data_IF_017734802998
#
_entry.id   IF_017734802998
#
_cell.length_a   1.000
_cell.length_b   1.000
_cell.length_c   1.000
_cell.angle_alpha   90.00
_cell.angle_beta   90.00
_cell.angle_gamma   90.00
#
_symmetry.space_group_name_H-M   'P 1'
#
loop_
_entity.id
_entity.type
_entity.pdbx_description
1 polymer ?
#
# COMPACT_ATOMS: atom_id res chain seq x y z
N UNK A 1 19.68 0.21 23.02
CA UNK A 1 18.39 -0.35 22.25
C UNK A 1 18.65 -1.83 21.38
N UNK A 2 17.59 -2.74 21.76
CA UNK A 2 17.99 -3.61 20.81
C UNK A 2 16.75 -3.08 19.39
N UNK A 3 18.08 -3.43 18.34
CA UNK A 3 17.40 -3.35 17.02
C UNK A 3 16.10 -3.95 16.91
N UNK A 4 15.41 -3.14 16.43
CA UNK A 4 13.80 -3.44 15.38
C UNK A 4 13.97 -4.09 14.18
N UNK A 5 14.28 -5.05 13.60
CA UNK A 5 14.55 -6.04 12.52
C UNK A 5 13.03 -5.81 11.65
N UNK A 6 13.16 -5.28 10.62
CA UNK A 6 12.32 -5.46 9.39
C UNK A 6 12.65 -6.11 8.30
N UNK A 7 11.84 -7.26 7.99
CA UNK A 7 11.42 -7.47 6.06
C UNK A 7 10.97 -6.73 5.53
N UNK A 8 11.54 -6.26 4.47
CA UNK A 8 10.98 -5.68 3.82
C UNK A 8 10.63 -6.26 2.16
N UNK A 9 9.34 -6.45 1.49
CA UNK A 9 9.34 -6.55 -0.04
C UNK A 9 8.35 -5.48 -0.68
N UNK A 10 8.28 -5.51 -1.77
CA UNK A 10 8.04 -4.45 -2.85
C UNK A 10 7.25 -5.00 -3.91
N UNK A 11 6.73 -4.80 -4.65
CA UNK A 11 6.57 -5.09 -6.48
C UNK A 11 6.27 -6.15 -6.81
N UNK A 12 5.24 -7.35 -5.68
CA UNK A 12 5.06 -9.11 -5.60
C UNK A 12 4.48 -8.94 -7.10
N UNK A 13 3.45 -7.81 -7.18
CA UNK A 13 2.23 -7.69 -8.12
C UNK A 13 1.69 -9.21 -8.17
N UNK A 14 0.89 -9.78 -6.72
CA UNK A 14 0.45 -10.79 -6.98
C UNK A 14 -0.57 -11.42 -7.92
N UNK A 15 -1.58 -9.94 -8.60
CA UNK A 15 -2.31 -10.65 -9.86
C UNK A 15 -2.03 -10.77 -10.97
N UNK A 16 -0.31 -10.78 -11.48
CA UNK A 16 -0.54 -11.37 -12.35
C UNK A 16 0.43 -12.45 -12.33
N UNK A 17 0.32 -13.61 -11.17
CA UNK A 17 0.85 -14.19 -10.63
C UNK A 17 -0.10 -15.73 -10.60
N UNK A 18 -0.64 -16.81 -10.82
CA UNK A 18 -1.44 -17.53 -10.75
C UNK A 18 -1.54 -18.22 -9.57
N UNK A 19 -0.41 -17.98 -8.92
CA UNK A 19 -0.81 -18.70 -7.64
C UNK A 19 -0.47 -17.51 -6.20
N UNK A 20 -0.82 -16.82 -6.21
CA UNK A 20 -0.78 -15.45 -4.92
C UNK A 20 -1.03 -16.46 -3.60
N UNK A 21 -1.23 -17.40 -3.52
CA UNK A 21 -1.32 -18.63 -2.58
C UNK A 21 -0.18 -19.17 -2.05
N UNK A 22 0.97 -19.01 -3.23
CA UNK A 22 2.35 -20.02 -3.41
C UNK A 22 3.49 -19.07 -3.55
N UNK A 23 3.33 -17.57 -3.19
CA UNK A 23 4.82 -16.90 -2.80
C UNK A 23 5.11 -16.77 -1.13
N UNK A 24 5.64 -18.27 -1.44
CA UNK A 24 6.72 -18.75 -0.55
C UNK A 24 7.80 -18.20 -0.06
N UNK A 25 8.25 -17.35 0.98
CA UNK A 25 9.36 -16.25 1.58
C UNK A 25 9.75 -17.08 2.58
N UNK A 26 11.22 -16.94 2.91
CA UNK A 26 11.95 -16.94 4.54
C UNK A 26 11.64 -16.12 5.58
N UNK A 27 10.81 -16.43 6.59
CA UNK A 27 10.91 -15.11 7.37
C UNK A 27 12.08 -14.50 8.25
N UNK A 28 12.66 -13.18 8.37
CA UNK A 28 14.37 -13.14 8.23
C UNK A 28 14.14 -12.02 9.40
N UNK A 29 12.44 -11.44 9.80
CA UNK A 29 12.10 -10.40 10.87
C UNK A 29 10.58 -10.97 11.40
N UNK A 30 10.77 -10.47 12.55
CA UNK A 30 9.43 -10.32 13.45
C UNK A 30 7.95 -9.24 12.70
N UNK A 31 8.88 -8.44 12.46
CA UNK A 31 8.00 -7.02 11.41
C UNK A 31 8.43 -7.28 9.95
N UNK A 32 7.38 -6.96 9.08
CA UNK A 32 7.30 -7.39 7.76
C UNK A 32 6.95 -5.82 7.30
N UNK A 33 7.57 -5.25 6.35
CA UNK A 33 7.29 -4.29 5.22
C UNK A 33 6.80 -4.27 3.96
N UNK A 34 5.46 -4.20 3.55
CA UNK A 34 4.99 -4.41 2.42
C UNK A 34 4.90 -2.66 1.65
N UNK A 35 5.72 -2.50 0.76
CA UNK A 35 5.83 -1.25 0.32
C UNK A 35 5.64 -0.82 -1.02
N UNK A 36 4.00 -1.30 -1.08
CA UNK A 36 3.68 -0.90 -2.75
C UNK A 36 3.74 -1.61 -3.46
N UNK A 37 2.61 -1.72 -4.40
CA UNK A 37 2.65 -2.51 -5.66
C UNK A 37 2.72 -4.22 -5.65
N UNK A 38 1.78 -4.43 -4.51
CA UNK A 38 1.76 -5.99 -3.66
C UNK A 38 0.91 -6.53 -4.58
N UNK A 39 -0.36 -5.88 -4.61
CA UNK A 39 -1.68 -6.30 -5.63
C UNK A 39 -2.62 -5.46 -5.53
N UNK A 40 -3.38 -5.11 -6.33
CA UNK A 40 -4.93 -4.13 -6.35
C UNK A 40 -5.49 -4.47 -5.32
N UNK A 41 -6.00 -2.98 -4.50
CA UNK A 41 -7.32 -3.48 -3.10
C UNK A 41 -8.49 -4.20 -3.72
N UNK A 42 -8.88 -4.35 -5.15
CA UNK A 42 -10.18 -4.79 -5.88
C UNK A 42 -9.75 -6.42 -5.79
N UNK A 43 -8.53 -7.08 -5.58
CA UNK A 43 -7.94 -8.55 -6.00
C UNK A 43 -8.68 -9.33 -4.53
N UNK A 44 -8.92 -10.33 -4.49
CA UNK A 44 -9.07 -11.11 -3.40
C UNK A 44 -7.53 -11.90 -2.83
N UNK A 45 -6.96 -11.49 -3.98
CA UNK A 45 -5.14 -12.26 -3.86
C UNK A 45 -4.50 -11.64 -2.66
N UNK A 46 -5.03 -10.26 -2.97
CA UNK A 46 -4.11 -9.15 -1.30
C UNK A 46 -4.75 -9.79 -0.06
N UNK A 47 -5.65 -9.96 -0.21
CA UNK A 47 -6.42 -10.18 1.56
C UNK A 47 -6.17 -11.40 2.03
N UNK A 48 -5.96 -12.38 0.93
CA UNK A 48 -5.68 -14.01 1.06
C UNK A 48 -4.47 -13.71 1.47
N UNK A 49 -3.58 -13.38 0.89
CA UNK A 49 -1.56 -12.91 1.01
C UNK A 49 -1.26 -12.40 2.21
N UNK A 50 -2.05 -11.08 2.45
CA UNK A 50 -2.24 -10.36 4.10
C UNK A 50 -2.43 -10.86 5.52
N UNK A 51 -3.34 -11.78 5.07
CA UNK A 51 -3.89 -13.14 6.26
C UNK A 51 -2.92 -13.92 6.65
N UNK A 52 -2.12 -14.63 5.30
CA UNK A 52 -1.39 -15.39 5.54
C UNK A 52 -0.10 -14.56 6.58
N UNK A 53 0.42 -13.36 5.88
CA UNK A 53 1.47 -12.50 6.66
C UNK A 53 1.09 -12.29 8.01
N UNK A 54 -0.19 -12.50 8.77
CA UNK A 54 -0.60 -11.79 9.90
C UNK A 54 -0.83 -12.96 11.01
N UNK A 55 -0.13 -14.31 10.11
CA UNK A 55 -0.44 -15.56 10.79
C UNK A 55 1.16 -15.47 11.48
N UNK A 56 2.25 -14.87 10.73
CA UNK A 56 3.76 -14.95 10.70
C UNK A 56 4.36 -13.96 11.03
N UNK A 57 4.47 -12.75 11.11
CA UNK A 57 4.48 -11.72 11.83
C UNK A 57 4.23 -11.15 12.89
N UNK A 58 4.77 -10.29 13.70
CA UNK A 58 4.09 -9.48 14.65
C UNK A 58 3.50 -8.42 14.54
N UNK A 59 4.19 -7.68 13.35
CA UNK A 59 3.46 -6.74 12.52
C UNK A 59 4.06 -6.80 10.75
N UNK A 60 2.72 -6.11 10.35
CA UNK A 60 2.43 -6.04 8.71
C UNK A 60 2.56 -4.69 8.65
N UNK A 61 3.34 -3.51 8.15
CA UNK A 61 3.22 -2.42 7.97
C UNK A 61 2.82 -2.61 5.89
N UNK A 62 1.83 -1.27 5.94
CA UNK A 62 1.05 -1.56 4.33
C UNK A 62 1.48 -0.15 3.85
N UNK A 63 2.41 0.32 2.60
CA UNK A 63 2.13 1.22 2.01
C UNK A 63 1.46 0.65 0.84
N UNK A 64 0.40 1.24 0.19
CA UNK A 64 -0.07 1.26 -0.97
C UNK A 64 0.79 1.83 -2.27
N UNK A 65 1.21 1.39 -3.12
CA UNK A 65 1.52 1.73 -4.08
C UNK A 65 0.38 2.19 -5.39
N UNK A 66 0.95 2.75 -6.28
CA UNK A 66 0.22 3.11 -7.56
C UNK A 66 -0.94 1.80 -8.33
N UNK A 67 -0.24 0.71 -7.91
CA UNK A 67 -1.12 -0.33 -8.35
C UNK A 67 -2.34 -1.04 -7.58
N UNK A 68 -2.06 -0.13 -6.31
CA UNK A 68 -3.56 -0.57 -5.60
C UNK A 68 -4.84 -0.17 -5.70
N UNK A 69 -5.22 0.68 -6.31
CA UNK A 69 -6.47 1.39 -7.03
C UNK A 69 -6.42 0.93 -8.25
N UNK A 70 -5.71 0.38 -9.12
CA UNK A 70 -6.20 -0.49 -10.03
C UNK A 70 -7.30 -1.28 -10.25
N UNK A 71 -8.47 -1.17 -11.37
CA UNK A 71 -9.78 -1.79 -11.17
C UNK A 71 -10.77 -1.08 -10.30
N UNK A 72 -10.24 -0.06 -9.51
CA UNK A 72 -11.06 0.67 -8.16
C UNK A 72 -10.87 2.21 -9.22
N UNK A 73 -10.95 2.55 -7.84
CA UNK A 73 -10.51 4.01 -7.26
C UNK A 73 -9.79 4.36 -6.52
N UNK A 74 -8.67 5.16 -6.23
CA UNK A 74 -8.12 5.78 -5.01
C UNK A 74 -9.08 5.91 -3.82
N UNK A 75 -10.20 6.36 -3.91
CA UNK A 75 -11.10 6.63 -2.65
C UNK A 75 -11.79 4.88 -1.99
N UNK A 76 -11.84 4.15 -3.09
CA UNK A 76 -12.25 2.51 -3.47
C UNK A 76 -11.55 2.32 -2.74
N UNK A 77 -9.83 2.05 -2.92
CA UNK A 77 -8.97 1.55 -2.67
C UNK A 77 -8.40 1.50 -1.59
N UNK A 78 -8.46 3.11 -0.77
CA UNK A 78 -8.54 3.05 0.40
C UNK A 78 -9.10 2.99 1.43
N UNK A 79 -10.61 2.81 1.35
CA UNK A 79 -11.84 2.20 2.20
C UNK A 79 -11.53 0.98 2.04
N UNK A 80 -11.16 -0.03 1.38
CA UNK A 80 -11.25 -1.63 1.55
C UNK A 80 -10.00 -1.78 1.80
N UNK A 81 -9.08 -1.40 1.74
CA UNK A 81 -7.28 -1.31 3.04
C UNK A 81 -7.53 -0.98 4.20
N UNK A 82 -8.87 0.25 4.94
CA UNK A 82 -9.20 0.77 5.91
C UNK A 82 -10.13 -0.47 6.42
N UNK A 83 -11.33 -0.67 5.87
CA UNK A 83 -11.88 -1.84 6.49
C UNK A 83 -11.16 -3.34 6.58
N UNK A 84 -10.13 -3.50 5.17
CA UNK A 84 -9.61 -4.55 6.17
C UNK A 84 -8.89 -4.47 7.29
N UNK A 85 -8.23 -2.81 8.22
CA UNK A 85 -7.40 -2.81 8.82
C UNK A 85 -8.41 -2.82 10.26
N UNK A 86 -9.77 -2.84 10.12
CA UNK A 86 -10.80 -2.43 11.24
C UNK A 86 -11.00 -4.50 11.55
N UNK A 87 -10.93 -4.85 10.43
CA UNK A 87 -11.64 -6.32 11.01
C UNK A 87 -10.19 -7.18 11.31
N UNK A 88 -9.05 -6.73 10.82
CA UNK A 88 -8.39 -7.66 11.31
C UNK A 88 -7.76 -6.94 12.75
N UNK A 89 -7.96 -5.67 13.31
CA UNK A 89 -8.05 -5.51 14.82
C UNK A 89 -8.85 -6.25 15.46
N UNK A 90 -9.97 -6.27 14.82
CA UNK A 90 -11.22 -7.07 15.32
C UNK A 90 -11.51 -8.38 15.86
N UNK A 91 -10.48 -9.28 14.95
CA UNK A 91 -9.89 -10.53 14.77
C UNK A 91 -8.50 -10.30 16.24
N UNK A 92 -8.29 -9.52 15.94
CA UNK A 92 -6.93 -9.76 17.20
C UNK A 92 -6.98 -9.25 18.25
N UNK A 93 -8.48 -8.77 19.05
CA UNK A 93 -9.24 -9.08 20.14
C UNK A 93 -9.06 -10.57 21.07
N UNK A 94 -9.89 -11.14 19.99
CA UNK A 94 -10.14 -12.79 19.96
C UNK A 94 -8.73 -14.11 19.51
N UNK A 95 -7.38 -13.29 19.05
CA UNK A 95 -6.74 -14.26 18.50
C UNK A 95 -5.10 -14.21 17.99
N UNK A 96 -4.56 -14.72 17.93
CA UNK A 96 -2.70 -14.51 17.82
C UNK A 96 -2.33 -14.24 16.98
N UNK A 97 -2.98 -13.63 16.14
CA UNK A 97 -2.86 -12.80 14.80
C UNK A 97 -1.53 -11.55 14.76
N UNK A 98 -0.56 -10.97 14.44
CA UNK A 98 -0.31 -10.27 14.00
C UNK A 98 -0.86 -8.98 14.01
N UNK A 99 -0.41 -7.84 13.91
CA UNK A 99 -1.23 -6.53 13.73
C UNK A 99 -0.71 -6.18 12.42
N UNK A 100 -1.60 -5.76 11.77
CA UNK A 100 -1.97 -4.79 9.81
C UNK A 100 -1.53 -3.21 10.88
N UNK A 101 -0.94 -2.53 9.98
CA UNK A 101 -0.64 -1.01 10.15
C UNK A 101 -0.97 -0.70 8.75
N UNK A 102 -2.19 0.15 8.41
CA UNK A 102 -1.91 0.84 7.26
C UNK A 102 -1.38 2.49 7.18
N UNK A 103 -0.34 2.26 6.74
CA UNK A 103 0.78 3.69 6.37
C UNK A 103 0.23 4.65 4.83
N UNK A 104 -0.96 4.89 5.09
CA UNK A 104 -1.24 6.03 4.23
C UNK A 104 -1.41 7.56 4.40
N UNK A 105 0.11 8.16 4.47
CA UNK A 105 0.33 9.40 5.38
C UNK A 105 -0.16 9.23 6.85
N UNK A 106 0.73 7.94 7.18
CA UNK A 106 0.35 7.70 8.78
C UNK A 106 1.36 7.55 9.55
N UNK A 107 1.45 7.37 10.40
CA UNK A 107 2.55 7.55 11.88
C UNK A 107 2.71 5.96 13.05
N UNK A 108 3.29 5.39 12.91
CA UNK A 108 3.14 4.49 13.86
C UNK A 108 4.34 4.27 14.99
N UNK A 109 3.84 4.44 16.01
CA UNK A 109 5.64 4.08 17.33
C UNK A 109 5.40 2.35 17.51
N UNK A 110 6.96 2.11 16.88
CA UNK A 110 6.88 0.93 18.05
C UNK A 110 8.11 1.07 19.39
N UNK A 111 7.61 -0.43 19.99
CA UNK A 111 8.28 -0.45 21.42
C UNK A 111 9.85 0.00 20.83
N UNK A 112 10.14 0.59 22.50
CA UNK A 112 11.65 1.01 22.32
C UNK A 112 12.04 2.67 21.12
N UNK A 113 10.95 3.59 20.88
CA UNK A 113 10.74 4.27 20.18
C UNK A 113 11.36 4.87 18.81
N UNK A 114 11.20 3.54 18.28
CA UNK A 114 11.13 3.57 16.94
C UNK A 114 9.95 4.21 16.32
N UNK A 115 9.99 5.50 15.45
CA UNK A 115 9.02 5.31 14.80
C UNK A 115 9.15 5.33 13.31
N UNK A 116 7.86 4.87 12.52
CA UNK A 116 7.82 4.19 10.95
C UNK A 116 6.57 5.59 10.54
N UNK A 117 6.67 5.98 9.47
CA UNK A 117 6.10 6.41 9.02
C UNK A 117 6.07 6.65 7.28
N UNK A 118 4.86 6.34 7.21
CA UNK A 118 4.46 6.25 5.55
C UNK A 118 3.55 6.78 4.85
N UNK A 119 3.59 6.60 3.45
CA UNK A 119 2.96 7.24 2.30
C UNK A 119 3.37 6.88 0.78
N UNK A 120 1.97 6.64 0.15
CA UNK A 120 2.55 6.90 -1.12
C UNK A 120 3.02 7.99 -1.29
N UNK A 121 4.39 8.07 -2.25
CA UNK A 121 4.78 9.38 -2.65
C UNK A 121 4.46 9.50 -4.25
N UNK A 122 3.74 10.71 -5.16
CA UNK A 122 3.65 10.94 -6.07
C UNK A 122 4.52 11.39 -6.74
N UNK A 123 5.77 11.41 -7.85
CA UNK A 123 6.12 12.57 -8.94
C UNK A 123 5.67 13.34 -9.07
N UNK A 124 5.98 14.60 -8.97
CA UNK A 124 4.95 15.80 -9.71
C UNK A 124 5.39 16.04 -10.87
N UNK A 125 4.63 16.24 -11.65
CA UNK A 125 4.36 15.87 -13.33
C UNK A 125 4.59 17.57 -13.39
N UNK A 126 5.55 18.22 -14.78
CA UNK A 126 5.60 19.42 -14.84
C UNK A 126 4.31 19.95 -16.20
N UNK A 127 4.30 20.62 -15.95
CA UNK A 127 3.13 21.07 -17.31
C UNK A 127 3.61 20.81 -18.63
N UNK A 128 4.83 20.74 -19.23
CA UNK A 128 5.08 20.23 -20.10
C UNK A 128 5.22 19.06 -20.62
N UNK A 129 5.52 18.19 -19.72
CA UNK A 129 5.28 16.67 -19.31
C UNK A 129 4.41 16.07 -19.38
N UNK A 130 2.69 16.54 -19.20
CA UNK A 130 1.76 15.60 -18.93
C UNK A 130 1.82 14.83 -20.12
N UNK A 131 1.70 15.75 -20.87
CA UNK A 131 1.05 15.01 -22.19
C UNK A 131 1.93 13.39 -22.53
N UNK A 132 3.61 13.73 -22.22
CA UNK A 132 4.40 12.34 -22.88
C UNK A 132 4.13 11.40 -21.23
N UNK A 133 4.19 11.94 -20.29
CA UNK A 133 3.38 11.08 -18.78
C UNK A 133 2.41 10.85 -19.26
N UNK A 134 1.13 11.18 -19.31
CA UNK A 134 -0.14 10.30 -19.76
C UNK A 134 0.01 9.50 -20.84
N UNK A 135 0.78 9.39 -21.48
CA UNK A 135 0.54 8.45 -22.99
C UNK A 135 1.68 7.23 -22.88
N UNK A 136 2.43 7.47 -21.62
CA UNK A 136 3.32 6.16 -21.19
C UNK A 136 3.17 5.63 -20.23
N UNK A 137 2.08 6.30 -19.55
CA UNK A 137 2.28 5.75 -18.12
C UNK A 137 0.88 4.77 -17.93
N UNK A 138 0.95 3.69 -17.29
CA UNK A 138 0.10 2.57 -17.83
C UNK A 138 -1.21 3.07 -16.46
N UNK A 139 -0.55 3.93 -15.42
CA UNK A 139 -1.92 4.48 -14.62
C UNK A 139 -3.19 5.41 -15.08
N UNK A 140 -2.59 6.30 -16.15
CA UNK A 140 -3.41 7.10 -16.48
C UNK A 140 -4.19 6.60 -18.09
N UNK A 141 -3.91 5.33 -18.30
CA UNK A 141 -4.83 5.06 -19.38
C UNK A 141 -6.26 4.97 -18.70
N UNK A 142 -7.35 5.29 -19.42
CA UNK A 142 -8.48 4.81 -19.74
C UNK A 142 -8.89 3.64 -18.87
N UNK A 143 -9.68 3.42 -18.07
CA UNK A 143 -10.32 2.91 -17.47
C UNK A 143 -9.33 1.72 -16.26
N UNK A 144 -7.71 2.22 -15.98
CA UNK A 144 -6.93 1.42 -15.10
C UNK A 144 -7.19 1.81 -13.93
N UNK A 145 -7.56 2.88 -13.53
CA UNK A 145 -7.82 4.05 -12.34
C UNK A 145 -9.12 4.81 -12.95
N UNK A 146 -10.06 4.24 -11.75
CA UNK A 146 -11.41 4.62 -11.79
C UNK A 146 -11.54 6.00 -11.34
N UNK A 147 -12.73 6.82 -11.19
CA UNK A 147 -12.62 8.14 -10.97
C UNK A 147 -12.04 9.34 -11.42
N UNK A 148 -11.73 9.08 -12.96
CA UNK A 148 -11.25 10.16 -13.47
C UNK A 148 -10.02 10.10 -13.58
N UNK A 149 -8.83 9.27 -12.98
CA UNK A 149 -7.66 9.29 -13.02
C UNK A 149 -6.58 9.44 -14.06
N UNK A 150 -6.35 10.32 -14.49
CA UNK A 150 -5.46 11.02 -15.49
C UNK A 150 -4.42 11.79 -15.06
N UNK A 151 -3.45 12.25 -15.54
CA UNK A 151 -2.53 13.50 -14.99
C UNK A 151 -2.66 14.77 -14.62
N UNK A 152 -3.84 15.23 -14.98
CA UNK A 152 -4.36 16.39 -14.34
C UNK A 152 -5.20 16.03 -13.08
N UNK A 153 -5.74 15.31 -13.00
CA UNK A 153 -6.21 14.68 -11.74
C UNK A 153 -4.97 13.89 -10.59
N UNK A 154 -3.91 13.49 -10.71
CA UNK A 154 -2.72 13.33 -10.44
C UNK A 154 -1.78 14.61 -9.56
N UNK A 155 -1.79 15.40 -10.85
CA UNK A 155 -1.36 17.18 -10.31
C UNK A 155 -2.07 17.79 -9.23
N UNK A 156 -3.02 17.47 -9.21
CA UNK A 156 -4.57 18.46 -8.71
C UNK A 156 -4.34 17.92 -7.14
N UNK A 157 -4.15 16.43 -7.13
CA UNK A 157 -4.30 15.87 -5.87
C UNK A 157 -2.61 16.06 -5.16
N UNK A 158 -2.04 16.50 -5.71
CA UNK A 158 -0.16 16.69 -5.30
C UNK A 158 -0.34 18.45 -5.01
N UNK A 159 -0.67 19.24 -6.03
CA UNK A 159 -1.09 20.47 -5.27
C UNK A 159 -1.42 21.34 -4.21
N UNK A 160 -1.88 20.67 -3.66
CA UNK A 160 -2.47 21.13 -2.31
C UNK A 160 -2.04 20.31 -0.91
N UNK A 161 -0.97 19.51 -0.93
CA UNK A 161 0.28 19.15 -0.35
C UNK A 161 1.40 19.78 -0.36
N UNK A 162 1.62 20.68 -1.50
CA UNK A 162 2.67 21.49 -1.28
C UNK A 162 2.67 23.05 -0.95
N UNK A 163 1.18 23.02 -1.22
CA UNK A 163 1.21 24.63 -0.73
C UNK A 163 0.64 24.65 1.18
N UNK A 164 0.88 23.69 1.69
CA UNK A 164 0.80 23.86 3.07
C UNK A 164 1.84 23.21 3.98
N UNK A 165 3.12 23.59 2.93
CA UNK A 165 4.54 23.28 3.18
C UNK A 165 5.44 24.53 3.56
N UNK A 166 4.18 25.83 3.01
CA UNK A 166 5.25 27.19 3.18
C UNK A 166 4.33 27.84 4.33
#
# INVERSE_FOLDING_TARGET
MSPTPLQILSDLHLETHPSSTTFIYKQTAPHLALLGDIAPAASPALYTFLEAQLRRYWTVFFVPGNHEPWGASWPAARQRLRAFAERMEVLRAKSTIGRFVLLDRGRWEMPGGLVVLGCTLFSRVLEGEMGVVGSRMGDFQPGRIGGGWDVEEHVRVLEPAVKMGM
#
